data_IF_607383156761
#
_entry.id   IF_607383156761
#
_cell.length_a   1.000
_cell.length_b   1.000
_cell.length_c   1.000
_cell.angle_alpha   90.00
_cell.angle_beta   90.00
_cell.angle_gamma   90.00
#
_symmetry.space_group_name_H-M   'P 1'
#
loop_
_entity.id
_entity.type
_entity.pdbx_description
1 polymer ?
#
# COMPACT_ATOMS: atom_id res chain seq x y z
N UNK A 1 -20.56 -11.39 0.00
CA UNK A 1 -19.83 -10.39 -0.54
C UNK A 1 -19.70 -9.16 0.46
N UNK A 2 -20.82 -9.19 1.36
CA UNK A 2 -20.88 -8.07 2.59
C UNK A 2 -19.45 -7.80 3.51
N UNK A 3 -18.69 -8.64 3.56
CA UNK A 3 -17.52 -8.87 4.64
C UNK A 3 -16.19 -7.76 3.31
N UNK A 4 -16.59 -7.86 1.80
CA UNK A 4 -15.65 -6.93 1.33
C UNK A 4 -16.43 -5.77 1.46
N UNK A 5 -17.04 -5.34 1.11
CA UNK A 5 -17.78 -4.13 1.44
C UNK A 5 -17.29 -3.37 2.90
N UNK A 6 -17.50 -3.86 3.86
CA UNK A 6 -17.13 -4.08 5.41
C UNK A 6 -15.54 -3.02 5.26
N UNK A 7 -14.62 -3.70 4.45
CA UNK A 7 -13.28 -3.56 4.50
C UNK A 7 -13.20 -2.01 3.39
N UNK A 8 -13.92 -2.15 2.37
CA UNK A 8 -13.57 -0.97 1.83
C UNK A 8 -14.38 0.61 2.59
N UNK A 9 -15.50 0.40 3.16
CA UNK A 9 -15.93 1.37 4.35
C UNK A 9 -14.82 1.62 5.34
N UNK A 10 -14.38 0.51 5.76
CA UNK A 10 -13.21 0.91 6.85
C UNK A 10 -12.06 1.70 6.38
N UNK A 11 -11.76 1.56 5.33
CA UNK A 11 -10.48 2.47 3.87
C UNK A 11 -11.32 3.56 3.85
N UNK A 12 -12.50 4.07 3.84
CA UNK A 12 -12.52 4.99 3.61
C UNK A 12 -13.22 5.98 4.82
N UNK A 13 -13.71 5.06 5.85
CA UNK A 13 -13.47 6.23 6.97
C UNK A 13 -11.79 6.72 7.91
N UNK A 14 -10.92 5.55 7.16
CA UNK A 14 -9.82 5.93 7.80
C UNK A 14 -9.20 7.13 6.96
N UNK A 15 -9.74 7.42 5.87
CA UNK A 15 -9.42 8.46 5.08
C UNK A 15 -10.13 9.62 5.61
N UNK A 16 -11.10 9.45 6.43
CA UNK A 16 -11.83 10.60 7.32
C UNK A 16 -11.62 10.64 8.08
N UNK A 17 -10.38 9.91 9.18
CA UNK A 17 -9.98 10.07 9.99
C UNK A 17 -10.92 9.80 11.51
N UNK A 18 -11.98 8.68 10.84
CA UNK A 18 -13.26 8.13 11.71
C UNK A 18 -12.78 6.73 12.41
N UNK A 19 -11.31 7.42 13.36
CA UNK A 19 -10.95 5.81 14.38
C UNK A 19 -11.77 4.86 14.41
N UNK A 20 -13.04 5.47 15.36
CA UNK A 20 -14.36 4.76 15.52
C UNK A 20 -15.15 3.79 14.58
N UNK A 21 -15.46 4.46 13.81
CA UNK A 21 -15.86 3.93 12.20
C UNK A 21 -15.03 2.70 11.98
N UNK A 22 -13.38 3.01 11.91
CA UNK A 22 -12.58 1.97 11.40
C UNK A 22 -12.72 0.64 12.18
N UNK A 23 -12.75 0.74 13.69
CA UNK A 23 -13.07 -0.13 14.53
C UNK A 23 -14.20 -1.11 14.65
N UNK A 24 -14.89 -0.37 14.18
CA UNK A 24 -16.58 -0.83 14.34
C UNK A 24 -16.52 -1.89 13.21
N UNK A 25 -16.29 -1.38 11.70
CA UNK A 25 -16.07 -1.97 10.17
C UNK A 25 -15.03 -3.48 10.60
N UNK A 26 -14.24 -2.77 11.33
CA UNK A 26 -12.58 -4.60 10.94
C UNK A 26 -13.28 -5.20 12.13
N UNK A 27 -13.84 -5.00 13.14
CA UNK A 27 -15.05 -6.08 13.80
C UNK A 27 -15.90 -6.51 13.31
N UNK A 28 -16.88 -6.06 13.00
CA UNK A 28 -17.87 -6.49 11.55
C UNK A 28 -17.09 -7.07 10.37
N UNK A 29 -16.09 -7.07 10.05
CA UNK A 29 -15.13 -7.71 9.12
C UNK A 29 -15.03 -9.11 9.69
N UNK A 30 -14.41 -8.98 10.89
CA UNK A 30 -13.43 -10.32 11.33
C UNK A 30 -14.79 -11.22 11.60
N UNK A 31 -16.04 -11.06 12.42
CA UNK A 31 -16.82 -11.76 12.48
C UNK A 31 -17.25 -12.40 11.39
N UNK A 32 -17.77 -11.62 10.13
CA UNK A 32 -18.00 -12.12 9.13
C UNK A 32 -16.53 -13.41 8.42
N UNK A 33 -15.47 -13.04 8.88
CA UNK A 33 -14.54 -14.08 8.40
C UNK A 33 -14.31 -14.76 8.76
N UNK A 34 -14.53 -14.84 10.00
CA UNK A 34 -14.49 -16.18 11.06
C UNK A 34 -16.20 -17.23 10.50
N UNK A 35 -16.93 -16.48 9.97
CA UNK A 35 -18.05 -16.98 9.60
C UNK A 35 -18.01 -18.08 8.45
N UNK A 36 -17.04 -17.43 7.89
CA UNK A 36 -16.75 -17.72 6.13
C UNK A 36 -15.90 -19.06 6.90
N UNK A 37 -14.98 -19.03 7.42
CA UNK A 37 -13.68 -20.07 7.48
C UNK A 37 -12.81 -19.96 6.38
N UNK A 38 -11.87 -20.39 7.03
CA UNK A 38 -10.70 -20.64 6.35
C UNK A 38 -10.93 -21.62 4.64
N UNK A 39 -11.72 -22.66 4.85
CA UNK A 39 -12.06 -23.13 3.30
C UNK A 39 -13.43 -22.48 2.51
N UNK A 40 -13.48 -21.58 2.84
CA UNK A 40 -15.00 -21.24 1.82
C UNK A 40 -14.81 -20.28 1.20
N UNK A 41 -13.92 -19.45 0.67
CA UNK A 41 -13.37 -19.17 -0.91
C UNK A 41 -12.17 -18.55 -1.50
N UNK A 42 -11.14 -20.01 -1.55
CA UNK A 42 -10.15 -19.94 -1.93
C UNK A 42 -10.11 -19.54 -3.73
N UNK A 43 -11.19 -19.49 -4.41
CA UNK A 43 -11.21 -18.84 -5.69
C UNK A 43 -12.50 -17.91 -6.71
N UNK A 44 -12.68 -16.91 -5.26
CA UNK A 44 -13.46 -16.15 -6.26
C UNK A 44 -13.94 -14.46 -5.65
N UNK A 45 -13.51 -13.97 -4.07
CA UNK A 45 -13.97 -12.71 -3.60
C UNK A 45 -12.66 -12.23 -2.73
N UNK A 46 -11.42 -12.92 -2.34
CA UNK A 46 -10.06 -12.43 -1.87
C UNK A 46 -10.57 -11.76 -0.12
N UNK A 47 -11.49 -11.98 0.41
CA UNK A 47 -12.10 -12.16 1.25
C UNK A 47 -12.20 -13.02 2.62
N UNK A 48 -11.21 -12.84 3.77
CA UNK A 48 -11.37 -13.39 4.65
C UNK A 48 -10.55 -13.13 5.79
N UNK A 49 -9.67 -13.98 6.95
CA UNK A 49 -8.86 -13.42 7.95
C UNK A 49 -7.73 -12.50 7.74
N UNK A 50 -7.17 -12.92 6.26
CA UNK A 50 -5.90 -12.14 5.39
C UNK A 50 -6.90 -11.09 4.99
N UNK A 51 -7.23 -10.83 4.49
CA UNK A 51 -7.95 -9.20 3.95
C UNK A 51 -8.26 -8.61 5.21
N UNK A 52 -8.99 -9.07 6.26
CA UNK A 52 -8.95 -8.21 7.85
C UNK A 52 -7.99 -7.69 7.66
N UNK A 53 -6.91 -9.08 8.37
CA UNK A 53 -5.09 -8.39 8.49
C UNK A 53 -4.59 -7.22 8.00
N UNK A 54 -4.93 -7.48 6.56
CA UNK A 54 -4.04 -6.12 6.16
C UNK A 54 -4.98 -5.28 5.60
N UNK A 55 -6.10 -5.03 6.23
CA UNK A 55 -7.41 -4.04 6.13
C UNK A 55 -6.78 -3.12 7.48
N UNK A 56 -6.51 -3.62 8.37
CA UNK A 56 -6.03 -3.49 10.03
C UNK A 56 -4.77 -2.95 9.55
N UNK A 57 -3.93 -2.91 8.93
CA UNK A 57 -2.79 -1.93 8.39
C UNK A 57 -2.89 -0.92 7.71
N UNK A 58 -3.95 -0.91 6.71
CA UNK A 58 -3.49 -0.33 5.57
C UNK A 58 -4.77 1.21 6.45
N UNK A 59 -6.11 0.81 7.26
CA UNK A 59 -6.68 1.97 7.68
C UNK A 59 -5.38 2.38 9.03
N UNK A 60 -4.90 1.42 9.70
CA UNK A 60 -4.27 2.14 10.38
C UNK A 60 -3.14 3.48 9.86
N UNK A 61 -2.28 3.23 8.55
CA UNK A 61 -1.86 3.93 8.04
C UNK A 61 -2.99 5.28 7.15
N UNK A 62 -3.99 5.30 7.01
CA UNK A 62 -5.14 6.40 6.72
C UNK A 62 -5.31 7.34 8.04
N UNK A 63 -5.39 6.48 9.12
CA UNK A 63 -5.68 6.75 10.55
C UNK A 63 -4.04 7.96 10.52
N UNK A 64 -3.21 7.51 10.22
CA UNK A 64 -2.04 8.69 10.75
C UNK A 64 -1.01 7.69 11.68
N UNK A 65 -1.41 6.63 11.68
CA UNK A 65 -0.59 5.93 12.82
C UNK A 65 0.21 5.15 12.31
N UNK A 66 1.43 5.14 11.15
CA UNK A 66 2.43 4.42 10.53
C UNK A 66 3.20 3.29 10.90
N UNK A 67 3.40 4.27 12.50
CA UNK A 67 4.07 3.18 13.34
C UNK A 67 2.94 1.80 13.84
N UNK A 68 2.13 1.79 13.72
CA UNK A 68 0.74 0.66 14.05
C UNK A 68 1.21 -0.10 12.76
N UNK A 69 0.89 0.41 11.59
CA UNK A 69 0.92 -0.01 10.64
C UNK A 69 1.95 -0.75 10.10
N UNK A 70 3.19 0.15 10.28
CA UNK A 70 4.52 -0.76 9.97
C UNK A 70 5.05 -2.13 10.59
N UNK A 71 4.44 -2.09 12.42
CA UNK A 71 4.40 -3.20 13.31
C UNK A 71 3.89 -4.33 12.99
N UNK A 72 2.35 -3.86 12.30
CA UNK A 72 1.42 -5.06 11.96
C UNK A 72 1.52 -5.38 10.58
N UNK A 73 2.13 -4.53 9.49
CA UNK A 73 3.10 -5.41 8.54
C UNK A 73 3.79 -6.46 8.62
N UNK A 74 4.78 -6.41 9.65
CA UNK A 74 5.71 -7.32 9.45
C UNK A 74 4.88 -8.35 10.25
N UNK A 75 4.31 -8.08 11.54
CA UNK A 75 3.53 -9.43 11.53
C UNK A 75 2.56 -10.31 10.91
N UNK A 76 1.89 -10.06 9.74
CA UNK A 76 1.29 -10.61 9.15
C UNK A 76 1.76 -10.73 8.05
N UNK A 77 3.20 -10.28 7.05
CA UNK A 77 3.40 -10.68 5.69
C UNK A 77 4.22 -12.07 6.82
N UNK A 78 4.79 -12.68 7.61
CA UNK A 78 5.23 -13.94 7.88
C UNK A 78 4.35 -14.96 7.88
N UNK A 79 2.83 -14.52 7.83
CA UNK A 79 2.20 -15.34 8.15
C UNK A 79 1.68 -16.39 6.59
N UNK A 80 1.59 -17.40 6.91
CA UNK A 80 0.97 -18.58 5.32
C UNK A 80 -0.26 -17.95 4.28
N UNK A 81 -0.93 -16.89 5.00
CA UNK A 81 -2.08 -16.29 4.49
C UNK A 81 -2.25 -15.27 3.23
N UNK A 82 -0.77 -14.63 3.73
CA UNK A 82 0.02 -13.77 2.87
C UNK A 82 0.49 -14.24 1.66
N UNK A 83 0.51 -15.41 1.39
CA UNK A 83 0.77 -16.03 -0.06
C UNK A 83 0.33 -16.22 -0.57
N UNK A 84 -0.99 -16.43 -0.23
CA UNK A 84 -2.12 -16.92 -0.75
C UNK A 84 -2.64 -15.93 -1.43
N UNK A 85 -2.75 -14.84 -1.26
CA UNK A 85 -3.50 -13.77 -1.73
C UNK A 85 -2.91 -13.17 -3.31
N UNK A 86 -4.04 -13.11 -4.03
CA UNK A 86 -3.79 -12.50 -5.83
C UNK A 86 -2.35 -11.44 -5.70
N UNK A 87 -1.78 -11.76 -6.71
CA UNK A 87 -0.37 -11.08 -7.03
C UNK A 87 -0.93 -9.37 -6.93
N UNK A 88 -2.04 -8.91 -7.76
CA UNK A 88 -2.39 -7.53 -7.59
C UNK A 88 -2.73 -6.95 -6.21
N UNK A 89 -3.63 -7.70 -5.29
CA UNK A 89 -4.01 -7.19 -4.23
C UNK A 89 -2.60 -7.24 -3.30
N UNK A 90 -1.29 -8.42 -2.90
CA UNK A 90 -0.07 -7.67 -2.08
C UNK A 90 0.46 -6.96 -2.92
N UNK A 91 0.67 -6.64 -4.21
CA UNK A 91 1.14 -5.08 -4.70
C UNK A 91 0.55 -3.76 -4.44
N UNK A 92 -1.11 -3.99 -4.25
CA UNK A 92 -1.77 -2.70 -3.84
C UNK A 92 -1.09 -2.33 -2.44
N UNK A 93 -1.28 -3.29 -1.20
CA UNK A 93 -1.15 -3.33 -0.09
C UNK A 93 0.44 -3.44 0.19
N UNK A 94 1.24 -3.72 -0.51
CA UNK A 94 2.97 -2.98 -0.72
C UNK A 94 2.96 -1.44 -1.04
N UNK A 95 1.39 -0.92 -2.23
CA UNK A 95 2.03 0.68 -2.11
C UNK A 95 1.22 1.05 -0.39
N UNK A 96 0.36 1.00 -0.20
CA UNK A 96 0.17 1.23 0.90
C UNK A 96 1.14 1.37 2.88
N UNK A 97 1.85 0.17 2.46
CA UNK A 97 3.20 -0.21 3.53
C UNK A 97 4.36 0.59 2.94
N UNK A 98 3.99 1.06 1.35
CA UNK A 98 5.56 1.71 1.49
C UNK A 98 4.88 3.74 1.40
N UNK A 99 4.22 4.10 1.90
CA UNK A 99 3.58 5.40 1.92
C UNK A 99 3.57 5.19 4.05
N UNK A 100 3.32 3.83 4.44
CA UNK A 100 3.50 3.85 5.89
C UNK A 100 4.84 4.56 6.34
N UNK A 101 5.48 3.47 5.56
CA UNK A 101 7.44 3.96 5.38
C UNK A 101 7.56 4.93 5.08
N UNK A 102 7.14 5.56 4.56
CA UNK A 102 7.22 6.97 3.99
C UNK A 102 7.10 8.23 4.98
N UNK A 103 5.94 8.03 5.87
CA UNK A 103 5.65 9.10 7.06
C UNK A 103 5.86 8.87 8.20
N UNK A 104 6.89 7.33 8.17
CA UNK A 104 7.66 7.07 9.29
C UNK A 104 9.26 7.73 8.98
N UNK A 105 9.37 8.47 7.89
CA UNK A 105 10.69 8.91 7.02
C UNK A 105 11.67 7.83 7.23
N UNK A 106 11.44 6.00 7.20
CA UNK A 106 12.07 5.18 6.75
C UNK A 106 12.03 5.24 5.21
N UNK A 107 12.88 5.51 4.49
CA UNK A 107 12.84 5.63 2.90
C UNK A 107 13.30 4.04 2.33
N UNK A 108 14.29 3.34 3.55
CA UNK A 108 15.16 2.17 3.05
C UNK A 108 13.51 1.35 3.28
N UNK A 109 12.67 0.83 4.32
CA UNK A 109 12.21 0.23 4.22
C UNK A 109 11.06 0.56 3.26
N UNK A 110 10.59 1.64 2.68
CA UNK A 110 9.45 2.29 1.51
C UNK A 110 10.33 1.98 0.12
N UNK A 111 11.70 1.82 -0.19
CA UNK A 111 11.96 1.39 -1.08
C UNK A 111 12.36 -0.13 -1.20
N UNK A 112 12.34 -0.85 -0.08
CA UNK A 112 12.26 -2.79 -0.17
C UNK A 112 10.59 -2.59 -0.91
N UNK A 113 9.73 -2.39 -0.15
CA UNK A 113 8.35 -2.78 -0.19
C UNK A 113 8.32 -2.38 -1.67
N UNK A 114 8.55 -1.22 -2.19
CA UNK A 114 7.98 -0.85 -3.26
C UNK A 114 8.72 -1.76 -4.75
N UNK A 115 9.83 -2.13 -4.27
CA UNK A 115 11.07 -3.40 -5.25
C UNK A 115 10.04 -4.50 -5.60
N UNK A 116 9.39 -5.12 -3.99
CA UNK A 116 8.96 -6.02 -3.97
C UNK A 116 7.84 -5.90 -4.36
N UNK A 117 6.78 -4.95 -4.26
CA UNK A 117 5.69 -4.93 -5.15
C UNK A 117 5.90 -4.46 -6.51
N UNK A 118 6.48 -4.21 -7.19
CA UNK A 118 6.73 -4.51 -8.11
C UNK A 118 7.31 -6.01 -8.86
N UNK A 119 7.96 -6.51 -8.15
CA UNK A 119 8.63 -7.87 -8.27
C UNK A 119 6.88 -8.61 -8.52
N UNK A 120 6.23 -8.39 -7.64
CA UNK A 120 5.07 -9.26 -7.46
C UNK A 120 4.14 -9.00 -8.58
N UNK A 121 3.79 -8.21 -8.75
CA UNK A 121 2.63 -7.27 -9.84
C UNK A 121 3.74 -6.02 -10.73
N UNK A 122 4.16 -6.19 -11.35
CA UNK A 122 5.11 -4.70 -12.42
C UNK A 122 3.81 -3.74 -12.69
N UNK A 123 2.67 -4.11 -13.34
CA UNK A 123 1.53 -3.52 -13.56
C UNK A 123 0.99 -2.68 -12.27
N UNK A 124 0.65 -3.03 -11.37
CA UNK A 124 0.27 -2.19 -10.39
C UNK A 124 1.14 -1.01 -9.99
N UNK A 125 2.29 -0.90 -9.78
CA UNK A 125 3.43 -0.28 -9.87
C UNK A 125 3.48 0.51 -11.03
N UNK A 126 3.90 0.04 -12.12
CA UNK A 126 4.30 0.86 -13.50
C UNK A 126 2.70 1.52 -14.01
N UNK A 127 1.74 0.71 -14.28
CA UNK A 127 1.18 1.44 -15.31
C UNK A 127 -0.27 2.08 -14.46
N UNK A 128 -0.67 1.70 -12.66
CA UNK A 128 -1.54 2.49 -11.70
C UNK A 128 -1.07 3.89 -11.74
N UNK A 129 -1.64 4.60 -12.01
CA UNK A 129 -1.90 5.94 -11.67
C UNK A 129 -1.38 5.87 -9.86
N UNK A 130 -2.05 5.11 -9.53
CA UNK A 130 -2.00 5.12 -7.90
C UNK A 130 -0.08 4.92 -7.53
N UNK A 131 0.18 3.98 -8.20
CA UNK A 131 1.59 3.23 -7.97
C UNK A 131 2.64 4.21 -8.74
N UNK A 132 2.11 4.40 -9.45
CA UNK A 132 3.30 5.61 -10.31
C UNK A 132 3.56 6.81 -9.40
N UNK A 133 2.31 7.58 -8.68
CA UNK A 133 2.19 8.68 -7.24
C UNK A 133 3.14 7.58 -6.46
N UNK A 134 3.46 6.72 -6.02
CA UNK A 134 3.90 6.06 -4.80
C UNK A 134 5.42 6.09 -5.30
N UNK A 135 5.69 6.02 -6.71
CA UNK A 135 7.30 5.61 -7.03
C UNK A 135 7.98 6.96 -7.09
N UNK A 136 7.06 8.16 -7.63
CA UNK A 136 7.35 9.23 -7.77
C UNK A 136 7.97 10.01 -6.87
N UNK A 137 6.79 9.77 -5.35
CA UNK A 137 7.74 9.95 -3.86
C UNK A 137 8.54 9.61 -3.35
N UNK A 138 9.20 8.12 -3.58
CA UNK A 138 9.79 7.30 -3.15
C UNK A 138 11.18 7.75 -3.92
N UNK A 139 10.97 8.11 -5.06
CA UNK A 139 12.07 8.14 -6.05
C UNK A 139 12.59 10.02 -5.81
N UNK A 140 11.61 10.56 -5.31
CA UNK A 140 12.14 12.32 -5.41
C UNK A 140 12.89 11.92 -3.59
N UNK A 141 12.64 11.58 -2.61
CA UNK A 141 12.27 11.63 -1.66
C UNK A 141 14.40 10.63 -1.33
N UNK A 142 14.71 9.34 -1.59
CA UNK A 142 15.46 8.50 -1.86
C UNK A 142 15.75 8.04 -3.23
N UNK A 143 16.54 8.49 -4.29
CA UNK A 143 16.49 8.33 -5.62
C UNK A 143 18.06 6.74 -5.14
N UNK A 144 18.92 7.03 -4.59
CA UNK A 144 19.75 5.96 -4.08
C UNK A 144 19.43 5.12 -3.88
N UNK A 145 18.43 4.76 -3.36
CA UNK A 145 17.66 3.37 -2.74
C UNK A 145 17.56 2.18 -4.01
N UNK A 146 18.76 1.07 -3.51
CA UNK A 146 18.88 -0.16 -4.44
C UNK A 146 17.47 -0.53 -4.65
N UNK A 147 17.60 -0.70 -6.27
CA UNK A 147 16.19 -0.92 -7.01
C UNK A 147 15.16 0.59 -7.65
N UNK A 148 15.24 1.05 -6.73
CA UNK A 148 14.28 2.28 -6.72
C UNK A 148 14.50 3.27 -8.14
N UNK A 149 16.10 3.69 -8.89
CA UNK A 149 16.03 4.42 -9.79
C UNK A 149 16.05 3.66 -10.71
N UNK A 150 15.86 2.16 -10.87
CA UNK A 150 15.99 1.31 -12.04
C UNK A 150 14.63 1.18 -12.13
N UNK A 151 13.56 1.12 -11.38
CA UNK A 151 12.49 1.10 -11.36
C UNK A 151 11.57 2.35 -12.13
N UNK A 152 12.09 3.41 -11.48
CA UNK A 152 11.29 4.75 -12.10
C UNK A 152 12.03 4.61 -13.60
N UNK A 153 13.24 4.36 -13.93
CA UNK A 153 13.33 4.77 -14.82
C UNK A 153 12.60 3.59 -15.91
N UNK A 154 12.20 2.62 -15.47
CA UNK A 154 11.73 1.49 -16.14
C UNK A 154 10.07 1.67 -16.51
N UNK A 155 9.80 2.43 -15.19
CA UNK A 155 7.93 3.15 -15.14
C UNK A 155 7.90 4.73 -16.18
N UNK A 156 9.06 5.25 -16.47
CA UNK A 156 9.32 6.42 -16.93
C UNK A 156 8.90 7.75 -15.99
N UNK A 157 9.25 7.35 -15.02
CA UNK A 157 8.59 8.41 -13.73
C UNK A 157 10.32 9.33 -13.68
N UNK A 158 11.01 8.93 -13.98
CA UNK A 158 12.73 9.55 -13.66
C UNK A 158 12.69 11.03 -14.59
N UNK A 159 12.13 10.85 -15.75
CA UNK A 159 11.97 12.20 -16.94
C UNK A 159 11.01 13.30 -16.51
N UNK A 160 10.05 12.65 -15.92
CA UNK A 160 9.52 13.77 -15.11
C UNK A 160 9.40 14.83 -14.14
N UNK A 161 10.27 14.22 -13.29
CA UNK A 161 11.04 15.15 -12.16
C UNK A 161 11.59 15.85 -13.04
N UNK A 162 12.72 15.87 -13.82
CA UNK A 162 13.78 16.74 -14.47
C UNK A 162 13.05 17.88 -15.18
N UNK A 163 12.17 17.67 -15.75
CA UNK A 163 10.93 18.86 -16.68
C UNK A 163 10.71 19.58 -15.75
N UNK A 164 10.48 19.69 -14.87
CA UNK A 164 10.05 20.59 -13.67
C UNK A 164 10.69 21.37 -12.56
N UNK A 165 12.11 21.12 -13.02
CA UNK A 165 13.12 21.69 -12.36
C UNK A 165 14.26 22.83 -13.18
N UNK A 166 13.35 23.25 -14.60
CA UNK A 166 14.58 23.98 -15.52
C UNK A 166 13.49 25.54 -15.85
N UNK A 167 12.71 25.42 -15.33
CA UNK A 167 11.76 27.18 -15.31
C UNK A 167 11.44 27.92 -14.78
N UNK A 168 12.50 28.20 -13.78
CA UNK A 168 12.61 29.19 -12.92
C UNK A 168 14.21 30.05 -12.93
N UNK A 169 15.40 29.91 -13.84
CA UNK A 169 16.14 30.69 -14.19
C UNK A 169 15.79 31.57 -15.53
N UNK A 170 15.66 32.77 -15.13
CA UNK A 170 16.02 33.91 -16.03
C UNK A 170 14.86 34.59 -16.91
N UNK A 171 13.97 35.49 -16.10
CA UNK A 171 14.28 37.16 -17.09
C UNK A 171 14.21 38.34 -16.01
N UNK A 172 15.38 38.52 -15.39
CA UNK A 172 15.43 39.87 -14.81
C UNK A 172 16.64 40.26 -15.76
N UNK A 173 16.06 41.81 -16.96
CA UNK A 173 16.54 42.99 -17.48
C UNK A 173 15.60 43.61 -18.14
#
# INVERSE_FOLDING_TARGET
>A
MWGALLLEAAHAAAGCGDERGVADLLDQAAGVAEWVGDGGDQHRTGFGSAAVALAEVVTAAGLGDPGRAVRRHEQVTGQEPWGRLPAEHRAAYLMDVTRAYLQLGDLAGAGRTLVEADRIAAAEVRWRPAGRRVLAEVYRDGPALAGVARLAAAAGVAAAGMAAGTATVGVAR
#
